data_IF_115661172003
#
_entry.id   IF_115661172003
#
_cell.length_a   1.000
_cell.length_b   1.000
_cell.length_c   1.000
_cell.angle_alpha   90.00
_cell.angle_beta   90.00
_cell.angle_gamma   90.00
#
_symmetry.space_group_name_H-M   'P 1'
#
loop_
_entity.id
_entity.type
_entity.pdbx_description
1 polymer ?
#
# COMPACT_ATOMS: atom_id res chain seq x y z
N UNK A 1 -8.37 -32.75 -19.72
CA UNK A 1 -7.36 -32.74 -18.81
C UNK A 1 -7.05 -33.77 -17.73
N UNK A 2 -5.64 -34.09 -18.53
CA UNK A 2 -5.47 -34.89 -18.03
C UNK A 2 -4.56 -34.80 -16.15
N UNK A 3 -3.32 -35.46 -15.50
CA UNK A 3 -3.08 -35.65 -14.56
C UNK A 3 -1.78 -34.31 -14.34
N UNK A 4 -1.60 -34.18 -15.61
CA UNK A 4 0.04 -33.43 -15.69
C UNK A 4 -0.51 -31.86 -15.72
N UNK A 5 -1.50 -31.62 -16.37
CA UNK A 5 -2.21 -30.40 -16.57
C UNK A 5 -3.27 -29.80 -15.67
N UNK A 6 -3.51 -31.18 -14.67
CA UNK A 6 -4.42 -30.59 -13.33
C UNK A 6 -3.33 -30.07 -12.08
N UNK A 7 -2.16 -30.55 -12.28
CA UNK A 7 -1.09 -30.14 -11.80
C UNK A 7 -0.62 -29.16 -11.56
N UNK A 8 -0.39 -28.71 -12.95
CA UNK A 8 0.35 -27.38 -13.20
C UNK A 8 -0.65 -26.01 -13.56
N UNK A 9 -1.99 -26.41 -13.44
CA UNK A 9 -2.93 -25.74 -13.37
C UNK A 9 -3.24 -25.44 -11.48
N UNK A 10 -2.50 -25.86 -10.36
CA UNK A 10 -2.65 -26.04 -9.04
C UNK A 10 -1.44 -25.12 -8.99
N UNK A 11 -0.27 -25.62 -9.44
CA UNK A 11 1.09 -25.05 -9.22
C UNK A 11 0.72 -23.29 -9.13
N UNK A 12 -0.01 -23.67 -10.27
CA UNK A 12 -0.71 -21.82 -10.99
C UNK A 12 -1.30 -20.88 -10.17
N UNK A 13 -2.33 -21.67 -9.79
CA UNK A 13 -2.73 -21.35 -8.81
C UNK A 13 -2.58 -21.01 -7.51
N UNK A 14 -1.70 -21.64 -6.76
CA UNK A 14 -0.94 -22.09 -5.47
C UNK A 14 0.21 -20.76 -5.81
N UNK A 15 1.11 -20.29 -6.60
CA UNK A 15 2.20 -19.29 -6.96
C UNK A 15 0.92 -18.19 -6.58
N UNK A 16 -0.06 -17.69 -7.40
CA UNK A 16 -0.87 -16.54 -7.62
C UNK A 16 -1.16 -16.06 -5.88
N UNK A 17 -2.05 -17.65 -5.37
CA UNK A 17 -2.47 -16.91 -4.00
C UNK A 17 -0.98 -16.67 -2.98
N UNK A 18 0.07 -17.50 -3.35
CA UNK A 18 0.89 -17.01 -2.52
C UNK A 18 1.61 -15.71 -2.84
N UNK A 19 1.27 -15.20 -3.96
CA UNK A 19 1.65 -13.34 -4.52
C UNK A 19 1.16 -12.97 -3.62
N UNK A 20 -0.15 -12.99 -3.68
CA UNK A 20 -1.31 -11.97 -3.25
C UNK A 20 -1.48 -12.25 -1.65
N UNK A 21 -0.60 -13.01 -0.88
CA UNK A 21 -0.37 -12.82 0.77
C UNK A 21 0.96 -12.33 0.76
N UNK A 22 2.06 -12.63 0.22
CA UNK A 22 2.69 -11.30 0.38
C UNK A 22 2.88 -10.12 -0.08
N UNK A 23 1.87 -9.72 -1.04
CA UNK A 23 1.72 -8.28 -1.06
C UNK A 23 0.97 -8.03 0.36
N UNK A 24 -0.11 -8.78 0.48
CA UNK A 24 -1.13 -8.62 1.67
C UNK A 24 -0.31 -8.08 3.14
N UNK A 25 0.81 -8.81 3.04
CA UNK A 25 1.96 -8.98 3.77
C UNK A 25 2.61 -7.65 3.89
N UNK A 26 2.80 -7.48 2.87
CA UNK A 26 4.06 -6.22 2.46
C UNK A 26 3.27 -4.97 2.79
N UNK A 27 1.90 -4.61 2.48
CA UNK A 27 1.36 -3.54 2.78
C UNK A 27 0.34 -3.84 4.43
N UNK A 28 0.43 -4.40 4.98
CA UNK A 28 0.74 -5.08 6.54
C UNK A 28 2.08 -4.45 7.22
N UNK A 29 2.50 -5.07 6.98
CA UNK A 29 4.42 -4.17 7.25
C UNK A 29 4.63 -3.02 6.98
N UNK A 30 4.27 -2.12 5.61
CA UNK A 30 4.37 -1.27 5.56
C UNK A 30 3.71 -0.30 6.46
N UNK A 31 2.73 -0.30 6.90
CA UNK A 31 1.79 0.47 8.01
C UNK A 31 2.21 0.25 9.42
N UNK A 32 3.01 -0.78 10.02
CA UNK A 32 3.67 -1.07 10.96
C UNK A 32 4.76 -0.32 11.12
N UNK A 33 5.66 0.02 9.99
CA UNK A 33 7.11 0.36 9.89
C UNK A 33 6.39 2.16 9.90
N UNK A 34 5.89 2.49 9.29
CA UNK A 34 5.36 3.59 9.68
C UNK A 34 5.05 4.39 10.88
N UNK A 35 4.18 3.44 11.19
CA UNK A 35 3.97 3.95 13.01
C UNK A 35 4.79 3.31 13.98
N UNK A 36 6.00 2.48 13.68
CA UNK A 36 6.83 2.93 14.85
C UNK A 36 8.21 3.51 14.00
N UNK A 37 8.34 4.22 13.47
CA UNK A 37 8.96 5.00 12.83
C UNK A 37 10.54 4.12 12.02
N UNK A 38 10.01 3.01 11.65
CA UNK A 38 11.10 1.57 11.35
C UNK A 38 11.50 2.36 9.63
N UNK A 39 12.68 3.42 9.21
CA UNK A 39 12.55 3.82 8.81
C UNK A 39 13.06 2.95 7.13
N UNK A 40 14.26 2.01 7.45
CA UNK A 40 15.27 1.11 6.64
C UNK A 40 14.10 -0.06 6.23
N UNK A 41 12.97 -0.48 7.32
CA UNK A 41 12.00 -1.10 7.25
C UNK A 41 11.16 -0.71 5.72
N UNK A 42 10.72 0.38 6.16
CA UNK A 42 9.44 1.07 5.51
C UNK A 42 10.30 1.34 3.75
N UNK A 43 11.60 1.56 3.85
CA UNK A 43 12.48 1.99 2.54
C UNK A 43 12.22 0.37 1.67
N UNK A 44 12.13 -0.45 2.75
CA UNK A 44 12.61 -1.96 1.88
C UNK A 44 11.19 -2.25 1.45
N UNK A 45 9.86 -1.64 2.22
CA UNK A 45 8.27 -1.79 1.05
C UNK A 45 8.75 -1.43 -0.20
N UNK A 46 9.58 -0.23 -0.49
CA UNK A 46 9.07 0.48 -2.03
C UNK A 46 10.98 -0.01 -2.93
N UNK A 47 10.44 -0.15 -4.13
CA UNK A 47 11.15 -0.31 -5.21
C UNK A 47 12.12 1.20 -5.00
N UNK A 48 13.68 1.33 -5.78
CA UNK A 48 14.10 2.59 -5.32
C UNK A 48 14.05 4.06 -6.25
N UNK A 49 12.74 3.67 -7.18
CA UNK A 49 12.38 4.90 -7.94
C UNK A 49 10.87 5.00 -7.65
N UNK A 50 10.43 4.47 -6.48
CA UNK A 50 8.84 4.56 -5.87
C UNK A 50 8.37 5.85 -5.82
N UNK A 51 7.20 6.06 -6.25
CA UNK A 51 6.79 6.85 -6.34
C UNK A 51 5.23 6.96 -4.93
N UNK A 52 4.83 7.97 -3.84
CA UNK A 52 4.53 8.22 -3.23
C UNK A 52 3.20 9.79 -3.97
N UNK A 53 2.38 9.03 -4.44
CA UNK A 53 1.41 10.38 -4.55
C UNK A 53 0.52 10.61 -3.40
N UNK A 54 0.91 11.71 -2.68
CA UNK A 54 -0.01 11.77 -1.19
C UNK A 54 -1.38 12.47 -1.72
N UNK A 55 -1.87 13.19 -2.53
CA UNK A 55 -2.64 14.23 -2.84
C UNK A 55 -2.04 14.61 -4.34
N UNK A 56 -3.04 15.80 -4.41
CA UNK A 56 -3.22 16.60 -5.97
C UNK A 56 -2.03 17.64 -6.16
N UNK A 57 -1.77 17.71 -4.89
CA UNK A 57 -0.68 18.98 -4.81
C UNK A 57 0.89 18.54 -4.30
N UNK A 58 0.96 16.96 -3.75
CA UNK A 58 1.71 16.52 -3.41
C UNK A 58 2.52 15.27 -3.90
N UNK A 59 3.60 14.88 -4.74
CA UNK A 59 4.06 13.51 -4.56
C UNK A 59 5.48 13.41 -4.23
N UNK A 60 6.21 12.36 -4.07
CA UNK A 60 7.48 11.95 -3.50
C UNK A 60 8.01 11.30 -4.43
N UNK A 61 9.34 11.24 -4.79
CA UNK A 61 9.69 10.21 -5.82
C UNK A 61 11.04 9.96 -5.48
N UNK A 62 11.16 8.90 -5.46
CA UNK A 62 12.31 7.86 -5.17
C UNK A 62 13.08 7.39 -3.69
N UNK A 63 14.06 7.02 -3.56
CA UNK A 63 14.09 6.54 -2.06
C UNK A 63 14.48 7.77 -1.37
N UNK A 64 15.01 8.48 -1.65
CA UNK A 64 15.82 9.78 -0.62
C UNK A 64 14.56 10.72 -0.04
N UNK A 65 13.27 11.15 -1.06
CA UNK A 65 12.42 11.53 -1.14
C UNK A 65 11.58 10.84 0.32
N UNK A 66 11.67 9.67 -0.15
CA UNK A 66 10.44 8.82 0.63
C UNK A 66 11.22 8.59 2.31
N UNK A 67 12.71 8.94 1.98
CA UNK A 67 13.16 8.47 3.74
C UNK A 67 13.18 10.08 4.30
N UNK A 68 13.16 10.80 3.20
CA UNK A 68 13.13 12.51 4.32
C UNK A 68 11.68 12.35 4.70
N UNK A 69 10.73 12.01 4.45
CA UNK A 69 9.52 11.94 4.86
C UNK A 69 9.63 11.27 5.76
N UNK A 70 10.28 10.35 6.32
CA UNK A 70 10.13 9.34 7.46
C UNK A 70 11.51 9.88 8.54
N UNK A 71 11.96 10.68 8.18
CA UNK A 71 13.67 10.69 8.32
C UNK A 71 13.36 12.05 9.27
N UNK A 72 12.88 13.00 8.62
CA UNK A 72 12.59 14.69 8.91
C UNK A 72 12.66 15.16 10.80
N UNK A 73 13.56 15.04 11.18
CA UNK A 73 13.14 15.19 13.00
C UNK A 73 12.04 16.33 13.33
N UNK A 74 12.01 17.43 12.35
CA UNK A 74 10.57 18.35 12.40
C UNK A 74 9.49 18.16 11.72
N UNK A 75 9.60 16.99 10.80
CA UNK A 75 8.84 16.81 9.90
C UNK A 75 7.32 16.15 10.75
N UNK A 76 6.42 15.93 10.12
CA UNK A 76 4.80 15.76 10.61
C UNK A 76 4.94 13.95 11.31
N UNK A 77 5.84 13.06 10.11
CA UNK A 77 5.44 12.01 10.75
C UNK A 77 6.63 11.68 12.07
N UNK A 78 7.51 12.33 11.86
CA UNK A 78 8.57 12.34 13.53
C UNK A 78 7.74 12.62 14.57
N UNK A 79 7.22 13.71 14.13
CA UNK A 79 6.58 14.49 15.28
C UNK A 79 4.80 13.91 15.52
N UNK A 80 4.20 13.23 14.63
CA UNK A 80 2.97 12.95 15.14
C UNK A 80 2.34 12.04 14.87
N UNK A 81 3.10 10.85 14.13
CA UNK A 81 2.95 9.49 13.41
C UNK A 81 3.58 8.33 14.10
N UNK A 82 5.37 8.77 14.59
CA UNK A 82 5.80 7.41 15.09
C UNK A 82 5.27 7.33 16.44
N UNK A 83 4.88 6.10 16.87
CA UNK A 83 4.39 5.64 18.33
C UNK A 83 3.28 6.15 17.87
N UNK A 84 2.60 7.21 17.75
CA UNK A 84 1.14 7.93 18.18
C UNK A 84 -0.07 7.58 17.21
N UNK A 85 0.33 6.32 15.67
CA UNK A 85 -0.66 6.00 15.38
C UNK A 85 -0.99 4.75 14.91
N UNK A 86 -2.06 4.31 13.88
CA UNK A 86 -2.30 3.42 13.53
C UNK A 86 -2.61 3.33 11.94
N UNK A 87 -1.82 2.80 11.11
CA UNK A 87 -2.72 2.89 10.21
C UNK A 87 -3.12 1.56 9.47
N UNK A 88 -4.46 1.60 8.75
CA UNK A 88 -5.01 0.06 8.89
C UNK A 88 -5.39 0.32 7.50
N UNK A 89 -5.45 -0.86 6.88
CA UNK A 89 -5.96 -1.03 5.43
C UNK A 89 -7.36 -1.96 5.35
N UNK A 90 -8.16 -1.37 4.87
CA UNK A 90 -9.05 -2.62 4.51
C UNK A 90 -9.67 -2.53 3.52
N UNK A 91 -11.02 -3.68 2.92
CA UNK A 91 -11.52 -3.52 1.69
C UNK A 91 -10.37 -3.57 0.78
N UNK A 92 -9.41 -4.58 0.73
CA UNK A 92 -8.41 -5.18 0.22
C UNK A 92 -8.26 -6.05 -1.51
N UNK A 93 -8.32 -5.44 -2.59
CA UNK A 93 -8.37 -5.78 -4.04
C UNK A 93 -6.85 -6.06 -3.88
N UNK A 94 -6.48 -7.44 -4.72
CA UNK A 94 -5.01 -7.16 -5.12
C UNK A 94 -5.47 -8.38 -6.55
N UNK A 95 -4.49 -7.84 -7.69
CA UNK A 95 -4.28 -8.80 -8.35
C UNK A 95 -3.10 -8.92 -9.14
N UNK A 96 -2.48 -9.93 -9.35
CA UNK A 96 -1.23 -10.36 -9.95
C UNK A 96 -1.40 -10.78 -11.37
N UNK A 97 -0.24 -9.97 -12.29
CA UNK A 97 -0.48 -10.36 -13.72
C UNK A 97 0.97 -10.34 -14.14
N UNK A 98 1.57 -11.92 -14.05
CA UNK A 98 3.34 -12.52 -14.07
C UNK A 98 4.24 -11.73 -12.86
N UNK A 99 4.95 -10.90 -13.36
CA UNK A 99 5.93 -9.89 -12.43
C UNK A 99 5.76 -8.46 -12.02
N UNK A 100 4.12 -8.02 -12.45
CA UNK A 100 3.36 -7.01 -11.78
C UNK A 100 2.11 -7.47 -11.03
N UNK A 101 1.73 -6.83 -9.95
CA UNK A 101 0.20 -7.06 -9.32
C UNK A 101 0.03 -5.07 -9.28
N UNK A 102 -0.69 -5.21 -8.86
CA UNK A 102 -1.71 -3.87 -8.40
C UNK A 102 -2.69 -3.83 -7.23
N UNK A 103 -2.46 -3.08 -6.22
CA UNK A 103 -3.75 -3.07 -5.27
C UNK A 103 -4.65 -1.64 -4.97
N UNK A 104 -6.07 -2.46 -4.31
CA UNK A 104 -6.22 -0.87 -4.23
C UNK A 104 -7.40 -1.27 -2.82
N UNK A 105 -7.83 -0.26 -2.61
CA UNK A 105 -8.46 -0.39 -1.14
C UNK A 105 -8.23 1.17 -0.14
N UNK A 106 -9.69 1.08 1.05
CA UNK A 106 -9.37 1.87 1.82
C UNK A 106 -7.96 1.74 2.59
N UNK A 107 -7.39 3.23 3.05
CA UNK A 107 -6.47 3.25 3.95
C UNK A 107 -7.27 4.41 5.40
N UNK A 108 -7.05 3.72 6.48
CA UNK A 108 -7.17 4.94 7.65
C UNK A 108 -6.23 4.48 8.33
N UNK A 109 -5.89 6.47 9.12
CA UNK A 109 -4.89 6.82 9.80
C UNK A 109 -5.58 7.01 11.10
N UNK A 110 -5.27 6.63 12.44
CA UNK A 110 -5.54 7.29 13.71
C UNK A 110 -4.92 7.69 14.23
N UNK A 111 -4.98 8.61 14.91
CA UNK A 111 -4.06 9.00 15.89
C UNK A 111 -4.35 9.52 17.49
N UNK A 112 -3.69 8.81 18.24
CA UNK A 112 -3.77 9.30 19.73
C UNK A 112 -3.03 10.21 20.16
N UNK A 113 -4.33 11.08 21.58
CA UNK A 113 -3.84 12.60 21.67
C UNK A 113 -4.62 12.50 22.65
N UNK A 114 -4.61 13.77 23.30
CA UNK A 114 -5.04 13.86 25.48
C UNK A 114 -6.72 13.36 25.50
N UNK A 115 -7.14 13.80 24.21
CA UNK A 115 -8.32 13.50 24.27
C UNK A 115 -8.94 11.88 23.52
N UNK A 116 -8.28 11.19 23.27
CA UNK A 116 -8.54 9.68 23.03
C UNK A 116 -7.90 9.70 21.58
N UNK A 117 -8.39 8.71 20.78
CA UNK A 117 -7.82 8.41 19.50
C UNK A 117 -8.66 9.18 18.46
N UNK A 118 -7.92 9.39 17.32
CA UNK A 118 -8.79 10.63 16.37
C UNK A 118 -8.77 9.96 15.33
N UNK A 119 -9.49 9.90 13.90
CA UNK A 119 -9.63 9.75 12.81
C UNK A 119 -8.47 10.94 12.72
N UNK A 120 -7.07 10.67 11.73
CA UNK A 120 -6.35 11.77 11.02
C UNK A 120 -6.38 12.04 9.77
N UNK A 121 -6.77 10.20 9.16
CA UNK A 121 -6.74 10.54 8.22
C UNK A 121 -7.72 9.38 7.64
N UNK A 122 -8.77 9.40 6.23
CA UNK A 122 -9.08 8.21 5.70
C UNK A 122 -9.64 8.33 4.06
N UNK A 123 -9.06 7.52 3.12
CA UNK A 123 -9.08 7.44 1.74
C UNK A 123 -9.00 6.22 1.13
N UNK A 124 -9.55 6.46 0.06
CA UNK A 124 -9.15 5.58 -1.57
C UNK A 124 -7.24 5.48 -1.65
N UNK A 125 -7.30 4.33 -1.66
CA UNK A 125 -5.76 4.17 -2.52
C UNK A 125 -5.80 3.01 -3.70
N UNK A 126 -4.69 3.10 -4.34
CA UNK A 126 -3.95 2.38 -5.28
C UNK A 126 -2.58 1.86 -5.36
N UNK A 127 -2.11 0.79 -5.53
CA UNK A 127 -0.31 0.56 -4.97
C UNK A 127 -0.41 -0.10 -6.38
N UNK A 128 0.58 -0.05 -6.86
CA UNK A 128 1.43 -0.74 -8.26
C UNK A 128 2.46 -1.40 -7.28
N UNK A 129 2.84 -2.62 -7.85
CA UNK A 129 3.96 -3.36 -7.33
C UNK A 129 4.52 -4.20 -8.59
N UNK A 130 5.78 -4.41 -8.42
CA UNK A 130 6.65 -5.21 -9.18
C UNK A 130 7.33 -6.62 -8.12
N UNK A 131 7.85 -7.37 -8.78
CA UNK A 131 8.03 -8.48 -8.58
C UNK A 131 10.00 -8.25 -8.51
N UNK A 132 10.98 -8.07 -7.39
CA UNK A 132 11.88 -7.91 -7.18
C UNK A 132 13.02 -9.19 -6.62
N UNK A 133 14.34 -9.51 -7.14
CA UNK A 133 15.18 -10.52 -6.61
C UNK A 133 14.45 -10.98 -4.77
N UNK A 134 14.21 -9.66 -4.01
CA UNK A 134 13.76 -10.43 -2.68
C UNK A 134 12.44 -10.04 -2.45
N UNK A 135 11.53 -10.61 -2.95
CA UNK A 135 10.15 -10.24 -3.30
C UNK A 135 9.58 -8.93 -3.82
N UNK A 136 7.95 -9.19 -3.79
CA UNK A 136 6.93 -7.76 -4.55
C UNK A 136 8.11 -6.25 -3.24
N UNK A 137 7.88 -5.42 -4.54
CA UNK A 137 7.81 -3.92 -4.16
C UNK A 137 6.94 -3.13 -4.48
N UNK A 138 6.92 -2.04 -4.04
CA UNK A 138 5.60 -0.91 -4.30
C UNK A 138 6.76 -0.07 -5.11
N UNK A 139 6.11 0.18 -6.39
CA UNK A 139 6.47 1.38 -7.75
C UNK A 139 5.42 2.60 -7.78
N UNK A 140 4.28 2.20 -6.89
CA UNK A 140 3.72 3.53 -6.57
C UNK A 140 2.82 3.51 -5.70
N UNK A 141 1.90 4.45 -5.06
CA UNK A 141 1.21 4.48 -4.04
C UNK A 141 0.44 5.94 -4.37
N UNK A 142 -0.88 6.17 -4.97
CA UNK A 142 -1.25 7.08 -4.63
C UNK A 142 -2.14 7.12 -3.90
N UNK A 143 -2.88 8.21 -2.67
CA UNK A 143 -4.17 8.23 -2.16
C UNK A 143 -4.37 9.41 -2.31
N UNK A 144 -5.90 9.27 -2.16
CA UNK A 144 -6.90 10.11 -1.86
C UNK A 144 -7.83 10.41 -1.22
N UNK A 145 -7.95 11.46 -0.12
CA UNK A 145 -8.65 11.96 1.17
C UNK A 145 -10.14 11.39 0.93
N UNK A 146 -11.02 10.31 1.65
CA UNK A 146 -12.17 10.51 0.82
C UNK A 146 -13.39 11.74 1.02
N UNK A 147 -13.94 11.88 0.55
CA UNK A 147 -14.98 13.43 0.14
C UNK A 147 -13.87 14.37 -0.50
N UNK A 148 -12.91 14.30 -0.83
CA UNK A 148 -12.06 15.43 -1.75
C UNK A 148 -12.68 15.03 -3.28
N UNK A 149 -11.85 16.33 -3.88
CA UNK A 149 -12.11 16.28 -5.43
C UNK A 149 -12.15 14.99 -6.18
N UNK A 150 -10.85 14.46 -6.19
CA UNK A 150 -10.35 13.07 -6.52
C UNK A 150 -10.86 11.80 -5.85
N UNK A 151 -11.20 11.60 -5.26
CA UNK A 151 -11.05 10.41 -4.30
C UNK A 151 -11.52 9.51 -4.62
N UNK A 152 -12.09 9.28 -5.70
CA UNK A 152 -11.53 7.64 -6.88
C UNK A 152 -13.22 6.41 -5.91
N UNK A 153 -13.83 7.55 -5.92
CA UNK A 153 -15.43 6.46 -6.29
C UNK A 153 -15.88 6.33 -7.38
N UNK A 154 -15.46 7.01 -8.72
CA UNK A 154 -15.49 6.02 -9.86
C UNK A 154 -14.84 5.16 -10.19
N UNK A 155 -13.62 4.78 -9.95
CA UNK A 155 -12.18 3.99 -9.73
C UNK A 155 -12.90 2.71 -8.94
N UNK A 156 -13.58 2.88 -7.79
CA UNK A 156 -13.92 2.00 -6.93
C UNK A 156 -15.40 1.31 -7.69
N UNK A 157 -16.35 2.13 -8.15
CA UNK A 157 -17.36 1.41 -9.02
C UNK A 157 -17.24 0.64 -10.01
N UNK A 158 -16.28 1.33 -10.86
CA UNK A 158 -15.49 -0.01 -11.79
C UNK A 158 -15.20 -1.54 -11.32
N UNK A 159 -14.65 -1.64 -10.29
CA UNK A 159 -14.50 -3.12 -9.79
C UNK A 159 -15.76 -3.70 -9.05
N UNK A 160 -16.28 -3.39 -8.88
CA UNK A 160 -17.85 -3.04 -8.39
C UNK A 160 -19.14 -4.21 -9.65
N UNK A 161 -18.40 -3.87 -11.06
CA UNK A 161 -18.93 -4.05 -12.05
C UNK A 161 -18.58 -5.59 -12.38
N UNK A 162 -19.40 -6.28 -12.95
CA UNK A 162 -19.21 -7.94 -13.08
C UNK A 162 -18.32 -7.86 -14.38
N UNK A 163 -16.89 -8.46 -14.37
CA UNK A 163 -16.39 -8.97 -15.73
C UNK A 163 -17.26 -9.40 -16.35
N UNK A 164 -17.24 -8.77 -18.10
CA UNK A 164 -18.07 -9.36 -18.91
C UNK A 164 -17.35 -10.19 -19.86
#
# INVERSE_FOLDING_TARGET
>A
MDLAERLDRVEAELRELRDIEAIRHLLSTYGFNADLGRVEQYLDGWSDDGVYDLSEDMQLEGRAALEGLMSDPTGFQKLQIENRSQHLVANLFIKVNGDGAWAEGYSVVTLAGADGVKIFAAGYNHWDFVRAAKGWRMTRRLRRVIGGPTWGGDVIASYLEPAN
#
